data_IF_036056686864
#
_entry.id   IF_036056686864
#
_cell.length_a   1.000
_cell.length_b   1.000
_cell.length_c   1.000
_cell.angle_alpha   90.00
_cell.angle_beta   90.00
_cell.angle_gamma   90.00
#
_symmetry.space_group_name_H-M   'P 1'
#
loop_
_entity.id
_entity.type
_entity.pdbx_description
1 polymer ?
#
# COMPACT_ATOMS: atom_id res chain seq x y z
N UNK A 1 30.05 16.62 27.12
CA UNK A 1 29.82 16.37 26.38
C UNK A 1 30.03 15.41 25.70
N UNK A 2 30.02 13.71 25.71
CA UNK A 2 30.52 12.43 25.36
C UNK A 2 29.96 12.81 23.98
N UNK A 3 31.48 12.58 22.96
CA UNK A 3 31.17 12.45 21.47
C UNK A 3 30.50 10.85 21.64
N UNK A 4 29.96 10.36 21.01
CA UNK A 4 29.39 9.03 20.44
C UNK A 4 30.50 8.73 19.52
N UNK A 5 31.25 7.36 19.90
CA UNK A 5 31.87 7.17 19.21
C UNK A 5 31.40 6.37 17.51
N UNK A 6 32.00 6.89 16.66
CA UNK A 6 31.73 6.20 15.21
C UNK A 6 31.93 4.74 15.46
N UNK A 7 31.10 3.93 15.37
CA UNK A 7 31.30 2.53 15.16
C UNK A 7 31.04 2.22 13.72
N UNK A 8 32.19 2.14 12.66
CA UNK A 8 31.74 1.77 11.09
C UNK A 8 31.02 0.09 11.26
N UNK A 9 31.06 -0.77 12.07
CA UNK A 9 30.22 -2.36 11.83
C UNK A 9 28.52 -2.11 12.44
N UNK A 10 28.39 -1.12 12.52
CA UNK A 10 26.59 -1.17 13.02
C UNK A 10 25.85 -0.89 11.46
N UNK A 11 25.98 -0.88 10.48
CA UNK A 11 25.74 -0.34 9.08
C UNK A 11 25.75 -1.81 8.56
N UNK A 12 26.53 -3.13 9.08
CA UNK A 12 27.09 -4.36 7.88
C UNK A 12 26.12 -5.67 7.78
N UNK A 13 25.10 -5.32 8.26
CA UNK A 13 24.10 -6.58 8.66
C UNK A 13 22.78 -6.59 8.41
N UNK A 14 22.64 -5.09 7.35
CA UNK A 14 21.12 -5.19 6.87
C UNK A 14 21.29 -5.60 5.20
N UNK A 15 20.68 -6.77 4.97
CA UNK A 15 20.45 -7.17 3.75
C UNK A 15 19.35 -6.08 2.72
N UNK A 16 19.79 -6.55 1.57
CA UNK A 16 19.05 -5.75 0.18
C UNK A 16 17.33 -5.59 0.66
N UNK A 17 17.15 -7.09 1.45
CA UNK A 17 16.30 -7.30 1.24
C UNK A 17 15.03 -6.84 2.74
N UNK A 18 15.97 -6.47 4.02
CA UNK A 18 15.85 -6.29 5.18
C UNK A 18 15.74 -4.43 4.42
N UNK A 19 16.41 -3.80 4.14
CA UNK A 19 16.27 -2.02 3.26
C UNK A 19 14.79 -1.93 2.40
N UNK A 20 14.75 -3.21 1.56
CA UNK A 20 13.42 -3.05 0.54
C UNK A 20 12.17 -2.96 1.46
N UNK A 21 12.59 -4.11 2.55
CA UNK A 21 10.97 -3.85 3.25
C UNK A 21 10.72 -2.83 4.48
N UNK A 22 12.19 -2.20 4.95
CA UNK A 22 11.61 -0.82 5.46
C UNK A 22 11.17 0.09 4.59
N UNK A 23 11.45 0.01 3.69
CA UNK A 23 11.21 0.98 2.64
C UNK A 23 9.79 1.12 1.96
N UNK A 24 9.78 -0.23 1.57
CA UNK A 24 7.87 -0.47 1.63
C UNK A 24 7.60 -0.26 2.76
N UNK A 25 7.13 -0.44 4.39
CA UNK A 25 6.93 -0.23 5.44
C UNK A 25 6.35 1.42 5.27
N UNK A 26 8.09 2.44 5.00
CA UNK A 26 7.93 3.21 5.23
C UNK A 26 7.02 4.22 4.11
N UNK A 27 7.24 4.21 3.53
CA UNK A 27 6.40 4.39 2.24
C UNK A 27 5.40 3.95 2.27
N UNK A 28 4.36 2.92 2.75
CA UNK A 28 2.88 2.42 2.92
C UNK A 28 2.22 3.32 4.44
N UNK A 29 3.25 3.33 5.19
CA UNK A 29 2.76 3.75 6.42
C UNK A 29 2.92 5.72 6.30
N UNK A 30 3.90 6.33 5.12
CA UNK A 30 3.54 7.33 5.48
C UNK A 30 2.39 8.19 3.91
N UNK A 31 1.97 6.85 3.03
CA UNK A 31 0.76 6.88 2.52
C UNK A 31 -0.41 6.91 2.72
N UNK A 32 -0.33 6.25 3.95
CA UNK A 32 -2.00 6.22 4.64
C UNK A 32 -2.09 7.29 5.70
N UNK A 33 -1.57 7.85 6.46
CA UNK A 33 -0.69 9.51 7.22
C UNK A 33 -1.48 10.62 6.14
N UNK A 34 -1.11 10.33 5.09
CA UNK A 34 -1.36 11.59 3.97
C UNK A 34 -2.92 11.27 3.54
N UNK A 35 -3.29 9.93 3.26
CA UNK A 35 -4.74 9.81 3.20
C UNK A 35 -5.97 10.16 4.15
N UNK A 36 -5.40 9.76 5.54
CA UNK A 36 -5.95 10.05 6.74
C UNK A 36 -6.48 12.03 6.52
N UNK A 37 -5.14 12.41 6.59
CA UNK A 37 -5.02 13.85 6.62
C UNK A 37 -5.77 14.46 5.53
N UNK A 38 -5.47 13.75 4.49
CA UNK A 38 -6.50 14.29 2.98
C UNK A 38 -7.92 14.09 2.95
N UNK A 39 -8.28 13.38 4.02
CA UNK A 39 -9.92 13.40 4.04
C UNK A 39 -10.24 13.64 5.71
N UNK A 40 -9.53 14.85 6.28
CA UNK A 40 -9.57 15.52 6.93
C UNK A 40 -9.85 14.54 9.00
N UNK A 41 -9.48 13.53 8.89
CA UNK A 41 -9.50 12.74 9.59
C UNK A 41 -8.37 12.81 10.86
N UNK A 42 -8.52 12.57 12.07
CA UNK A 42 -7.76 12.34 12.95
C UNK A 42 -6.56 11.16 12.93
N UNK A 43 -5.11 12.03 12.56
CA UNK A 43 -4.85 10.53 12.81
C UNK A 43 -4.70 10.18 14.24
N UNK A 44 -4.65 8.07 14.48
CA UNK A 44 -4.78 7.67 15.53
C UNK A 44 -3.19 8.01 16.14
N UNK A 45 -3.24 7.67 17.35
CA UNK A 45 -2.39 7.29 17.66
C UNK A 45 -2.00 5.85 17.88
N UNK A 46 -1.12 5.41 16.75
CA UNK A 46 -0.36 4.06 16.14
C UNK A 46 0.96 4.19 15.95
N UNK A 47 1.62 3.38 16.65
CA UNK A 47 3.17 3.66 16.29
C UNK A 47 4.05 3.43 15.28
N UNK A 48 3.16 2.87 14.03
CA UNK A 48 3.54 3.11 12.55
C UNK A 48 3.27 4.07 11.89
N UNK A 49 2.41 5.22 12.30
CA UNK A 49 2.26 6.20 11.76
C UNK A 49 2.31 7.52 12.58
N UNK A 50 3.00 7.34 13.55
CA UNK A 50 3.81 8.40 14.73
C UNK A 50 4.99 8.53 13.78
N UNK A 51 5.17 9.84 14.21
CA UNK A 51 6.51 10.84 13.41
C UNK A 51 7.06 9.91 12.05
N UNK A 52 6.42 9.81 11.21
CA UNK A 52 7.11 9.38 9.83
C UNK A 52 8.44 9.85 9.78
N UNK A 53 9.42 9.40 9.72
CA UNK A 53 10.66 10.02 9.33
C UNK A 53 11.40 8.69 8.25
N UNK A 54 11.62 8.93 7.34
CA UNK A 54 12.07 7.57 6.35
C UNK A 54 13.86 7.38 6.70
N UNK A 55 13.84 5.96 7.33
CA UNK A 55 15.54 5.69 7.77
C UNK A 55 16.76 6.39 6.66
N UNK A 56 16.44 6.32 5.59
CA UNK A 56 17.55 6.96 4.23
C UNK A 56 16.74 7.67 3.51
N UNK A 57 17.30 9.21 3.87
CA UNK A 57 16.54 10.39 2.96
C UNK A 57 16.58 10.47 1.49
N UNK A 58 17.09 9.20 0.70
CA UNK A 58 16.91 8.96 -0.46
C UNK A 58 15.41 8.20 -0.88
N UNK A 59 15.17 8.17 -0.21
CA UNK A 59 13.34 7.28 -0.22
C UNK A 59 11.94 8.60 0.04
N UNK A 60 12.74 9.55 0.18
CA UNK A 60 11.72 10.56 0.18
C UNK A 60 11.20 10.79 -0.98
N UNK A 61 12.30 10.98 -1.98
CA UNK A 61 12.06 10.90 -3.82
C UNK A 61 10.71 9.72 -4.22
N UNK A 62 10.66 8.25 -3.72
CA UNK A 62 10.39 7.51 -4.40
C UNK A 62 8.55 7.74 -3.39
N UNK A 63 8.65 8.21 -2.17
CA UNK A 63 7.55 8.68 -1.60
C UNK A 63 6.73 10.04 -2.44
N UNK A 64 7.27 10.86 -2.86
CA UNK A 64 7.01 12.26 -3.48
C UNK A 64 6.36 11.50 -4.66
N UNK A 65 7.01 10.37 -5.83
CA UNK A 65 6.50 10.52 -6.18
C UNK A 65 5.30 9.49 -6.29
N UNK A 66 5.50 8.70 -5.77
CA UNK A 66 4.21 7.23 -5.24
C UNK A 66 3.27 8.57 -4.82
N UNK A 67 3.60 9.64 -4.45
CA UNK A 67 2.13 10.97 -4.12
C UNK A 67 1.85 11.50 -5.30
N UNK A 68 2.70 11.68 -5.92
CA UNK A 68 2.22 12.22 -7.49
C UNK A 68 1.46 11.06 -8.28
N UNK A 69 1.46 9.48 -8.42
CA UNK A 69 1.09 8.70 -9.06
C UNK A 69 -0.30 8.66 -8.85
N UNK A 70 -0.51 8.80 -6.76
CA UNK A 70 -1.89 8.65 -6.22
C UNK A 70 -2.69 9.75 -6.63
N UNK A 71 -2.32 10.91 -6.63
CA UNK A 71 -3.36 11.94 -7.29
C UNK A 71 -3.23 12.21 -8.53
N UNK A 72 -2.84 11.52 -9.48
CA UNK A 72 -3.29 11.11 -10.82
C UNK A 72 -4.15 10.19 -10.53
N UNK A 73 -4.01 9.29 -10.11
CA UNK A 73 -4.69 7.62 -10.07
C UNK A 73 -6.36 8.29 -9.25
N UNK A 74 -6.10 9.40 -8.17
CA UNK A 74 -7.27 9.48 -7.66
C UNK A 74 -8.51 10.37 -8.43
N UNK A 75 -8.20 10.55 -9.50
CA UNK A 75 -8.89 11.58 -10.48
C UNK A 75 -9.43 10.54 -11.90
N UNK A 76 -9.05 9.24 -11.89
CA UNK A 76 -9.54 8.10 -12.83
C UNK A 76 -10.77 7.21 -11.76
N UNK A 77 -11.73 6.62 -12.86
CA UNK A 77 -12.84 6.27 -12.61
C UNK A 77 -12.71 5.04 -11.72
N UNK A 78 -11.78 4.67 -11.44
CA UNK A 78 -10.82 3.29 -11.40
C UNK A 78 -11.20 3.13 -9.89
N UNK A 79 -10.25 4.41 -9.22
CA UNK A 79 -10.69 5.12 -7.71
C UNK A 79 -12.04 4.74 -6.88
N UNK A 80 -12.61 5.32 -8.12
CA UNK A 80 -14.05 5.18 -7.54
C UNK A 80 -14.52 3.64 -7.17
N UNK A 81 -14.60 2.83 -8.20
CA UNK A 81 -14.20 1.46 -7.99
C UNK A 81 -14.01 0.90 -6.42
N UNK A 82 -12.34 1.31 -6.57
CA UNK A 82 -11.38 0.82 -5.23
C UNK A 82 -12.22 1.49 -4.24
N UNK A 83 -12.80 2.47 -4.06
CA UNK A 83 -13.49 3.10 -2.62
C UNK A 83 -14.65 2.61 -2.21
N UNK A 84 -15.61 2.06 -3.11
CA UNK A 84 -16.74 1.17 -3.21
C UNK A 84 -16.30 -0.41 -2.57
N UNK A 85 -15.51 -0.72 -3.29
CA UNK A 85 -15.28 -1.91 -3.26
C UNK A 85 -14.27 -2.07 -1.42
N UNK A 86 -14.02 -1.32 -0.99
CA UNK A 86 -13.53 -0.98 0.71
C UNK A 86 -14.71 -0.71 1.13
N UNK A 87 -15.59 0.01 0.83
CA UNK A 87 -16.51 0.46 1.63
C UNK A 87 -17.30 -0.64 1.96
N UNK A 88 -17.62 -1.90 1.09
CA UNK A 88 -18.34 -3.05 0.93
C UNK A 88 -17.30 -4.00 1.98
N UNK A 89 -16.49 -3.41 2.17
CA UNK A 89 -15.84 -4.83 3.14
C UNK A 89 -16.78 -5.14 4.48
N UNK A 90 -17.21 -6.35 4.74
CA UNK A 90 -17.82 -6.50 6.38
C UNK A 90 -16.76 -6.53 7.35
N UNK A 91 -16.42 -5.59 8.13
CA UNK A 91 -15.55 -5.61 9.40
C UNK A 91 -15.95 -6.15 10.27
N UNK A 92 -17.07 -6.75 10.97
CA UNK A 92 -17.64 -7.07 11.64
C UNK A 92 -17.07 -8.86 11.12
N UNK A 93 -16.58 -9.56 10.27
CA UNK A 93 -16.36 -10.97 10.21
C UNK A 93 -14.86 -11.05 9.34
N UNK A 94 -13.92 -9.86 9.24
CA UNK A 94 -12.70 -9.50 8.42
C UNK A 94 -11.71 -10.06 9.96
N UNK A 95 -11.24 -10.67 9.40
CA UNK A 95 -9.62 -10.60 9.56
C UNK A 95 -8.20 -11.13 8.82
N UNK A 96 -7.41 -11.65 9.06
CA UNK A 96 -5.81 -11.12 8.26
C UNK A 96 -5.49 -11.62 7.02
N UNK A 97 -6.58 -13.28 6.99
CA UNK A 97 -6.25 -14.28 6.14
C UNK A 97 -7.48 -13.56 4.92
N UNK A 98 -8.66 -13.50 5.03
CA UNK A 98 -9.73 -12.73 4.32
C UNK A 98 -9.65 -11.60 3.82
N UNK A 99 -8.44 -11.00 4.01
CA UNK A 99 -8.14 -9.66 3.61
C UNK A 99 -6.73 -9.82 3.13
N UNK A 100 -5.85 -10.58 2.89
CA UNK A 100 -4.93 -11.02 2.37
C UNK A 100 -5.53 -11.34 0.89
N UNK A 101 -6.63 -11.95 1.17
CA UNK A 101 -7.01 -13.03 0.09
C UNK A 101 -7.49 -11.85 -1.22
N UNK A 102 -8.28 -11.12 0.15
CA UNK A 102 -8.76 -10.05 -1.16
C UNK A 102 -7.57 -9.11 -1.39
N UNK A 103 -6.47 -8.80 -1.08
CA UNK A 103 -5.10 -8.02 -1.68
C UNK A 103 -4.77 -9.46 -3.01
N UNK A 104 -4.71 -10.08 -2.78
CA UNK A 104 -4.04 -11.30 -3.89
C UNK A 104 -5.03 -11.20 -4.61
N UNK A 105 -6.19 -11.38 -5.08
CA UNK A 105 -7.22 -11.13 -6.38
C UNK A 105 -6.71 -9.81 -7.22
N UNK A 106 -6.69 -8.93 -6.56
CA UNK A 106 -6.21 -7.66 -6.90
C UNK A 106 -4.75 -8.23 -8.26
N UNK A 107 -4.37 -9.23 -7.82
CA UNK A 107 -3.08 -9.67 -8.44
C UNK A 107 -3.27 -10.98 -9.20
N UNK A 108 -4.35 -11.35 -9.56
CA UNK A 108 -5.23 -12.64 -10.33
C UNK A 108 -5.22 -12.58 -11.33
N UNK A 109 -3.97 -13.00 -12.51
CA UNK A 109 -4.37 -13.39 -13.41
C UNK A 109 -3.69 -12.31 -14.21
N UNK A 110 -2.71 -11.78 -14.01
CA UNK A 110 -1.45 -11.02 -14.81
C UNK A 110 -0.52 -10.29 -14.31
N UNK A 111 0.45 -9.50 -14.80
CA UNK A 111 1.94 -9.06 -14.25
C UNK A 111 1.63 -7.58 -13.14
N UNK A 112 2.74 -7.93 -12.33
CA UNK A 112 2.12 -6.64 -11.26
C UNK A 112 2.56 -4.97 -12.11
N UNK A 113 1.88 -4.15 -12.31
CA UNK A 113 1.87 -2.69 -12.91
C UNK A 113 2.05 -2.02 -11.70
N UNK A 114 2.30 -0.64 -11.76
CA UNK A 114 2.22 0.33 -11.26
C UNK A 114 0.70 0.44 -10.52
N UNK A 115 0.15 0.78 -11.53
CA UNK A 115 -1.37 0.78 -11.36
C UNK A 115 -1.98 0.22 -10.61
N UNK A 116 -1.65 -1.71 -10.42
CA UNK A 116 -2.13 -2.29 -9.12
C UNK A 116 -1.68 -2.11 -7.80
N UNK A 117 0.11 -1.77 -7.78
CA UNK A 117 0.35 -1.05 -6.63
C UNK A 117 -0.82 0.16 -6.14
N UNK A 118 -0.89 1.24 -6.84
CA UNK A 118 -1.92 1.80 -6.12
C UNK A 118 -3.35 1.65 -5.80
N UNK A 119 -3.85 0.45 -6.25
CA UNK A 119 -5.04 -0.54 -6.30
C UNK A 119 -4.73 -0.70 -4.86
N UNK A 120 -3.83 -1.75 -4.64
CA UNK A 120 -3.65 -1.81 -3.13
C UNK A 120 -3.36 -1.33 -2.28
N UNK A 121 -2.42 -0.27 -2.33
CA UNK A 121 -2.35 1.32 -1.28
C UNK A 121 -3.55 1.58 -1.09
N UNK A 122 -4.69 2.01 -2.23
CA UNK A 122 -5.76 3.02 -1.69
C UNK A 122 -6.73 2.04 -1.35
N UNK A 123 -6.93 0.42 -1.92
CA UNK A 123 -7.66 -0.46 -1.14
C UNK A 123 -7.28 -0.73 0.17
N UNK A 124 -6.20 -1.01 0.77
CA UNK A 124 -5.67 -0.91 2.01
C UNK A 124 -5.99 -0.13 3.34
N UNK A 125 -5.68 1.39 2.17
CA UNK A 125 -6.10 2.63 2.81
C UNK A 125 -7.14 2.68 3.67
N UNK A 126 -7.99 2.55 2.11
CA UNK A 126 -9.89 2.86 2.47
C UNK A 126 -10.43 1.98 2.96
N UNK A 127 -9.83 0.60 3.42
CA UNK A 127 -10.55 -0.17 4.39
C UNK A 127 -10.46 0.00 5.71
N UNK A 128 -9.12 0.37 6.07
CA UNK A 128 -8.78 1.14 7.39
C UNK A 128 -9.06 2.06 7.65
N UNK A 129 -9.44 3.47 6.91
CA UNK A 129 -10.10 4.11 6.70
C UNK A 129 -11.36 4.45 7.10
N UNK A 130 -11.99 3.62 6.79
CA UNK A 130 -13.49 2.98 6.59
C UNK A 130 -13.77 2.29 7.94
N UNK A 131 -12.61 1.52 8.30
CA UNK A 131 -12.91 1.07 10.23
C UNK A 131 -12.44 2.44 10.72
N UNK A 132 -11.55 3.02 10.34
CA UNK A 132 -11.69 4.60 11.49
C UNK A 132 -12.68 5.58 11.76
N UNK A 133 -13.39 5.71 10.44
CA UNK A 133 -14.95 5.94 10.12
C UNK A 133 -15.78 5.56 11.45
N UNK A 134 -15.80 4.05 11.31
CA UNK A 134 -16.90 3.32 11.70
C UNK A 134 -15.88 3.55 13.24
N UNK A 135 -15.75 4.04 14.04
CA UNK A 135 -14.80 4.26 15.20
C UNK A 135 -14.12 2.91 15.80
N UNK A 136 -13.86 2.06 14.89
CA UNK A 136 -13.56 0.33 15.32
C UNK A 136 -11.49 0.84 15.41
N UNK A 137 -10.80 1.50 16.16
CA UNK A 137 -9.77 1.91 16.26
C UNK A 137 -8.85 0.51 16.37
N UNK A 138 -9.12 -0.70 17.36
CA UNK A 138 -8.66 -1.89 17.07
C UNK A 138 -8.74 -2.54 15.77
N UNK A 139 -9.49 -2.62 15.02
CA UNK A 139 -9.84 -3.23 14.00
C UNK A 139 -8.62 -1.74 12.80
N UNK A 140 -8.40 -1.05 13.01
CA UNK A 140 -7.77 0.33 11.76
C UNK A 140 -6.30 -0.44 12.50
N UNK A 141 -6.09 -0.91 14.05
CA UNK A 141 -4.65 -0.90 14.16
C UNK A 141 -4.42 -1.83 13.32
N UNK A 142 -5.05 -3.16 13.64
CA UNK A 142 -4.85 -4.66 13.04
C UNK A 142 -4.63 -4.63 11.23
N UNK A 143 -5.82 -3.81 10.40
CA UNK A 143 -5.37 -3.42 9.20
C UNK A 143 -4.27 -2.59 9.14
N UNK A 144 -3.98 -2.10 9.48
CA UNK A 144 -2.42 -1.19 9.03
C UNK A 144 -1.72 -2.29 9.23
N UNK A 145 -1.31 -3.16 10.38
CA UNK A 145 -0.82 -4.18 10.59
C UNK A 145 -0.91 -4.93 9.32
N UNK A 146 -1.70 -5.65 8.97
CA UNK A 146 -1.83 -6.94 7.62
C UNK A 146 -1.57 -6.52 6.61
N UNK A 147 -1.62 -4.91 6.47
CA UNK A 147 -1.56 -4.12 5.11
C UNK A 147 0.34 -4.26 4.82
N UNK A 148 1.01 -3.97 6.17
CA UNK A 148 2.16 -3.80 6.31
C UNK A 148 2.63 -5.07 5.79
N UNK A 149 2.07 -6.20 6.70
CA UNK A 149 3.07 -7.43 6.96
C UNK A 149 2.61 -7.89 4.85
N UNK A 150 1.73 -7.38 4.31
CA UNK A 150 1.76 -8.29 3.17
C UNK A 150 2.55 -7.28 2.54
N UNK A 151 2.76 -6.15 2.32
CA UNK A 151 3.23 -5.04 1.68
C UNK A 151 4.69 -5.83 2.00
N UNK A 152 5.14 -5.42 3.26
CA UNK A 152 6.98 -6.12 2.96
C UNK A 152 7.12 -7.73 3.04
N UNK A 153 5.95 -8.48 2.81
CA UNK A 153 6.46 -9.53 2.45
C UNK A 153 6.18 -10.22 1.16
N UNK A 154 4.99 -10.84 0.96
CA UNK A 154 4.44 -11.07 -0.84
C UNK A 154 5.10 -9.74 -1.81
N UNK A 155 4.73 -8.75 -1.27
CA UNK A 155 4.99 -7.48 -2.06
C UNK A 155 5.85 -7.15 -2.41
N UNK A 156 7.19 -7.17 -1.59
CA UNK A 156 8.53 -6.88 -1.30
C UNK A 156 9.00 -7.44 -2.56
N UNK A 157 8.67 -8.93 -2.32
CA UNK A 157 9.91 -10.12 -3.34
C UNK A 157 9.42 -9.77 -4.91
N UNK A 158 7.74 -9.07 -4.88
CA UNK A 158 8.13 -8.55 -6.79
C UNK A 158 8.53 -7.38 -6.86
N UNK A 159 8.24 -6.25 -6.01
CA UNK A 159 9.03 -4.62 -5.97
C UNK A 159 10.84 -5.42 -6.29
N UNK A 160 11.39 -6.23 -5.10
CA UNK A 160 13.00 -6.59 -5.66
C UNK A 160 13.26 -7.04 -7.15
N UNK A 161 11.70 -7.94 -7.55
CA UNK A 161 12.10 -8.39 -9.24
C UNK A 161 11.87 -7.38 -9.97
N UNK A 162 11.29 -6.35 -9.66
CA UNK A 162 11.48 -4.92 -10.84
C UNK A 162 12.78 -3.78 -11.03
N UNK A 163 13.78 -4.56 -9.88
CA UNK A 163 14.76 -3.31 -9.50
C UNK A 163 15.27 -2.09 -8.40
N UNK A 164 13.65 -2.73 -7.54
CA UNK A 164 13.39 -1.16 -6.45
C UNK A 164 12.41 -0.75 -6.41
N UNK A 165 11.21 -0.02 -5.57
CA UNK A 165 10.66 0.98 -5.80
C UNK A 165 11.29 2.09 -6.59
N UNK A 166 11.96 2.38 -6.81
CA UNK A 166 12.61 3.53 -8.01
C UNK A 166 12.22 2.90 -9.33
N UNK A 167 12.56 1.55 -9.53
CA UNK A 167 11.90 1.24 -11.06
C UNK A 167 10.63 1.48 -10.95
N UNK A 168 9.64 0.76 -10.42
CA UNK A 168 8.28 0.70 -10.33
C UNK A 168 7.73 2.25 -10.21
N UNK A 169 7.87 3.30 -9.64
CA UNK A 169 7.50 4.56 -9.52
C UNK A 169 8.04 5.17 -10.61
N UNK A 170 9.01 5.23 -11.12
CA UNK A 170 9.58 5.75 -12.11
C UNK A 170 9.89 5.21 -14.06
N UNK A 171 9.24 4.09 -14.07
CA UNK A 171 8.78 3.45 -15.41
C UNK A 171 7.34 4.17 -15.57
N UNK A 172 8.09 4.73 -16.76
CA UNK A 172 6.77 5.87 -17.51
C UNK A 172 6.61 4.22 -18.79
N UNK A 173 5.85 3.78 -18.42
CA UNK A 173 5.06 3.15 -19.63
C UNK A 173 4.56 3.68 -20.96
N UNK A 174 5.37 3.63 -21.60
CA UNK A 174 4.77 4.54 -22.97
C UNK A 174 3.09 4.44 -23.24
N UNK A 175 2.44 5.66 -23.40
CA UNK A 175 1.06 5.93 -24.08
C UNK A 175 0.30 4.95 -24.59
N UNK A 176 0.79 3.91 -25.08
CA UNK A 176 -0.03 2.99 -26.24
C UNK A 176 0.28 1.48 -25.15
N UNK A 177 0.71 1.01 -23.87
CA UNK A 177 0.41 0.03 -23.07
C UNK A 177 -0.56 0.95 -21.65
N UNK A 178 -1.05 2.06 -21.48
CA UNK A 178 -2.10 2.62 -20.69
C UNK A 178 -3.27 1.82 -21.31
N UNK A 179 -3.77 1.83 -22.86
CA UNK A 179 -4.68 0.69 -22.94
C UNK A 179 -5.25 -0.49 -22.53
N UNK A 180 -3.74 -1.38 -22.91
CA UNK A 180 -3.86 -2.65 -21.94
C UNK A 180 -3.74 -2.52 -20.18
N UNK A 181 -3.34 -1.85 -19.39
CA UNK A 181 -3.28 -1.36 -18.61
C UNK A 181 -4.50 -1.27 -17.10
N UNK A 182 -5.15 -0.06 -18.01
CA UNK A 182 -6.64 -0.13 -17.95
C UNK A 182 -7.57 -1.34 -17.92
N UNK A 183 -7.34 -2.36 -19.02
CA UNK A 183 -8.29 -3.21 -19.01
C UNK A 183 -8.01 -4.52 -18.05
N UNK A 184 -6.42 -4.58 -17.51
CA UNK A 184 -6.20 -5.80 -16.84
C UNK A 184 -6.41 -5.10 -15.78
N UNK A 185 -6.45 -4.00 -15.11
CA UNK A 185 -7.17 -3.14 -13.63
C UNK A 185 -8.55 -3.38 -13.91
N UNK A 186 -9.54 -3.39 -14.80
CA UNK A 186 -10.88 -3.75 -14.70
C UNK A 186 -11.18 -5.22 -14.20
N UNK A 187 -10.35 -5.71 -14.82
CA UNK A 187 -10.86 -7.20 -14.51
C UNK A 187 -10.09 -7.48 -13.16
N UNK A 188 -8.96 -7.19 -12.61
CA UNK A 188 -8.51 -7.49 -11.11
C UNK A 188 -9.88 -6.84 -10.37
N UNK A 189 -9.97 -5.82 -10.60
CA UNK A 189 -11.73 -5.38 -10.02
C UNK A 189 -12.93 -6.11 -9.79
N UNK A 190 -13.18 -6.55 -10.71
CA UNK A 190 -14.20 -7.27 -11.22
C UNK A 190 -13.78 -8.71 -10.64
N UNK A 191 -12.58 -9.31 -10.22
CA UNK A 191 -12.36 -10.45 -10.12
C UNK A 191 -12.54 -10.40 -8.06
N UNK A 192 -12.53 -9.37 -7.61
CA UNK A 192 -12.63 -8.64 -6.55
C UNK A 192 -13.44 -8.89 -6.18
N UNK A 193 -15.00 -8.27 -7.23
CA UNK A 193 -16.25 -8.22 -7.15
C UNK A 193 -16.82 -9.66 -6.61
N UNK A 194 -16.51 -10.63 -7.40
CA UNK A 194 -17.00 -12.02 -7.58
C UNK A 194 -16.55 -12.38 -6.71
N UNK A 195 -15.28 -12.59 -6.08
CA UNK A 195 -14.64 -13.16 -4.69
C UNK A 195 -15.61 -12.57 -3.40
N UNK A 196 -15.76 -11.34 -3.38
CA UNK A 196 -16.82 -10.77 -2.17
C UNK A 196 -17.65 -11.01 -1.83
N UNK A 197 -18.71 -11.44 -3.35
CA UNK A 197 -19.94 -11.52 -3.49
C UNK A 197 -20.12 -12.73 -2.96
N UNK A 198 -19.42 -13.43 -3.43
CA UNK A 198 -19.19 -15.28 -3.49
C UNK A 198 -18.97 -16.01 -2.14
N UNK A 199 -18.02 -15.03 -1.22
CA UNK A 199 -17.62 -15.08 0.10
C UNK A 199 -18.83 -14.65 1.55
N UNK A 200 -19.59 -13.63 0.86
CA UNK A 200 -20.30 -13.31 1.84
C UNK A 200 -21.92 -12.97 1.34
N UNK A 201 -22.15 -14.36 1.96
CA UNK A 201 -23.99 -14.82 1.18
C UNK A 201 -24.35 -14.99 2.75
#
# INVERSE_FOLDING_TARGET
>A
MARKIYDPNEDENTTPSDELQIQSRELYANFVREEIELQGLPVPDVPLLDNIQFSNPLWVCNASNLRQLANEFSQSPLRNEVRLRAQSVDLTTLNGQNFSEMIQEVFSGGTLTRERVLVVFFFCSDVALFALQNHTLNLFSKLIQWSTDYITGRFSNFISSQGGWTAVLNNSINTLLKVSATAACCVAVVAMLVFIKNNWK
#
